data_IF_632432519319
#
_entry.id   IF_632432519319
#
_cell.length_a   1.000
_cell.length_b   1.000
_cell.length_c   1.000
_cell.angle_alpha   90.00
_cell.angle_beta   90.00
_cell.angle_gamma   90.00
#
_symmetry.space_group_name_H-M   'P 1'
#
loop_
_entity.id
_entity.type
_entity.pdbx_description
1 polymer ?
#
# COMPACT_ATOMS: atom_id res chain seq x y z
N UNK A 1 -4.94 92.37 78.78
CA UNK A 1 -4.99 91.94 77.54
C UNK A 1 -4.28 91.20 76.87
N UNK A 2 -4.45 89.94 77.62
CA UNK A 2 -3.72 88.40 76.83
C UNK A 2 -4.48 87.69 76.87
N UNK A 3 -5.18 87.49 76.58
CA UNK A 3 -6.30 85.84 76.01
C UNK A 3 -6.69 85.68 74.62
N UNK A 4 -6.82 87.15 73.61
CA UNK A 4 -7.22 87.09 72.33
C UNK A 4 -6.10 86.89 71.49
N UNK A 5 -5.24 87.60 72.01
CA UNK A 5 -3.64 86.99 70.58
C UNK A 5 -3.39 85.59 70.94
N UNK A 6 -3.47 85.04 72.36
CA UNK A 6 -3.38 83.47 71.95
C UNK A 6 -4.08 82.64 71.58
N UNK A 7 -5.32 83.23 71.84
CA UNK A 7 -6.57 82.18 70.67
C UNK A 7 -7.07 82.32 69.25
N UNK A 8 -6.07 83.41 68.83
CA UNK A 8 -6.27 83.77 67.35
C UNK A 8 -4.70 82.98 66.36
N UNK A 9 -3.78 83.01 67.34
CA UNK A 9 -2.22 82.21 67.37
C UNK A 9 -2.08 80.77 67.20
N UNK A 10 -3.12 80.00 67.92
CA UNK A 10 -3.65 78.52 67.93
C UNK A 10 -4.76 78.42 66.87
N UNK A 11 -5.22 79.36 66.35
CA UNK A 11 -6.28 79.09 65.16
C UNK A 11 -5.23 79.51 63.89
N UNK A 12 -4.71 80.04 63.41
CA UNK A 12 -3.50 80.66 62.54
C UNK A 12 -2.44 79.20 62.30
N UNK A 13 -2.06 78.91 63.36
CA UNK A 13 -0.88 77.76 63.16
C UNK A 13 -1.30 76.51 62.47
N UNK A 14 -2.29 76.00 62.61
CA UNK A 14 -3.06 75.05 61.47
C UNK A 14 -3.14 74.86 60.42
N UNK A 15 -3.65 76.01 60.05
CA UNK A 15 -3.58 76.60 58.59
C UNK A 15 -2.59 77.27 58.11
N UNK A 16 -1.83 77.49 58.82
CA UNK A 16 -0.12 77.92 58.31
C UNK A 16 0.68 76.41 58.12
N UNK A 17 0.53 75.51 58.64
CA UNK A 17 0.99 74.45 58.35
C UNK A 17 0.40 73.52 57.63
N UNK A 18 -0.72 73.61 57.16
CA UNK A 18 -1.74 73.20 55.87
C UNK A 18 -1.37 73.75 54.82
N UNK A 19 -0.92 75.32 55.18
CA UNK A 19 -0.63 76.16 53.94
C UNK A 19 0.77 75.71 53.25
N UNK A 20 1.85 75.56 54.44
CA UNK A 20 2.98 74.94 54.11
C UNK A 20 2.98 73.54 53.30
N UNK A 21 2.21 72.53 53.90
CA UNK A 21 1.83 71.22 53.43
C UNK A 21 1.78 71.28 52.17
N UNK A 22 0.48 72.39 51.75
CA UNK A 22 0.09 72.14 50.17
C UNK A 22 1.44 73.00 49.34
N UNK A 23 1.97 74.08 49.83
CA UNK A 23 3.10 74.47 49.39
C UNK A 23 4.20 73.88 48.60
N UNK A 24 5.05 72.92 49.89
CA UNK A 24 6.12 71.81 49.52
C UNK A 24 5.05 70.20 49.13
N UNK A 25 4.06 70.00 48.70
CA UNK A 25 3.61 69.00 47.78
C UNK A 25 3.35 69.79 46.83
N UNK A 26 3.18 71.15 46.04
CA UNK A 26 2.93 71.74 45.00
C UNK A 26 4.73 71.84 44.50
N UNK A 27 5.35 71.88 45.11
CA UNK A 27 6.56 72.04 44.94
C UNK A 27 7.18 70.51 44.63
N UNK A 28 7.13 69.70 45.25
CA UNK A 28 7.53 68.45 44.80
C UNK A 28 7.06 68.01 43.60
N UNK A 29 5.68 68.58 43.62
CA UNK A 29 4.58 67.59 42.05
C UNK A 29 5.30 68.64 41.03
N UNK A 30 5.55 69.87 41.17
CA UNK A 30 6.48 70.82 40.42
C UNK A 30 7.99 70.70 39.82
N UNK A 31 8.74 69.83 40.74
CA UNK A 31 10.09 69.13 39.99
C UNK A 31 9.95 67.85 40.39
N UNK A 32 8.85 66.93 40.04
CA UNK A 32 8.78 65.78 39.35
C UNK A 32 9.76 65.70 37.89
N UNK A 33 10.45 64.96 38.02
CA UNK A 33 11.40 65.04 36.69
C UNK A 33 10.51 64.23 35.69
N UNK A 34 9.91 65.15 34.47
CA UNK A 34 9.51 64.25 33.17
C UNK A 34 10.23 63.18 33.02
N UNK A 35 9.53 61.59 32.76
CA UNK A 35 10.25 60.91 32.50
C UNK A 35 10.86 61.37 31.25
N UNK A 36 12.46 61.48 31.01
CA UNK A 36 13.02 61.16 29.94
C UNK A 36 12.14 60.05 29.46
N UNK A 37 11.63 60.03 27.95
CA UNK A 37 11.39 59.12 26.85
C UNK A 37 12.42 59.05 26.13
N UNK A 38 13.02 57.77 26.70
CA UNK A 38 13.97 57.11 26.34
C UNK A 38 13.60 57.00 24.93
N UNK A 39 14.23 57.29 23.65
CA UNK A 39 14.15 57.22 21.98
C UNK A 39 13.99 55.45 21.89
N UNK A 40 12.97 54.86 21.74
CA UNK A 40 13.02 53.94 21.37
C UNK A 40 14.02 53.17 20.95
N UNK A 41 14.94 52.65 20.95
CA UNK A 41 15.77 52.44 20.48
C UNK A 41 15.95 51.65 18.88
N UNK A 42 15.34 51.87 17.80
CA UNK A 42 15.32 51.58 16.92
C UNK A 42 16.10 50.68 16.34
N UNK A 43 16.66 49.73 17.15
CA UNK A 43 17.49 48.88 16.39
C UNK A 43 16.52 47.44 16.46
N UNK A 44 15.81 47.40 15.59
CA UNK A 44 15.47 46.05 14.44
C UNK A 44 15.79 45.17 15.26
N UNK A 45 14.89 44.15 15.67
CA UNK A 45 14.76 42.64 16.09
C UNK A 45 15.43 42.04 14.72
N UNK A 46 16.77 41.23 15.66
CA UNK A 46 17.81 40.87 14.64
C UNK A 46 16.61 38.98 14.06
N UNK A 47 17.05 39.11 13.27
CA UNK A 47 16.61 37.94 12.52
C UNK A 47 17.60 36.76 11.76
N UNK A 48 17.31 35.36 11.97
CA UNK A 48 17.99 34.49 11.00
C UNK A 48 16.80 34.54 9.90
N UNK A 49 17.52 34.56 8.30
CA UNK A 49 16.74 34.47 7.15
C UNK A 49 17.50 33.32 6.12
N UNK A 50 16.40 32.63 5.93
CA UNK A 50 16.87 31.93 4.72
C UNK A 50 16.30 32.19 3.26
N UNK A 51 17.26 32.34 2.37
CA UNK A 51 16.89 32.92 1.09
C UNK A 51 16.44 31.61 0.21
N UNK A 52 15.02 31.73 -0.26
CA UNK A 52 14.09 30.30 -0.65
C UNK A 52 14.41 30.66 -1.91
N UNK A 53 14.92 29.07 -2.63
CA UNK A 53 15.03 28.95 -4.30
C UNK A 53 14.04 27.96 -4.42
N UNK A 54 13.11 27.91 -5.75
CA UNK A 54 12.30 26.64 -6.41
C UNK A 54 13.58 25.52 -6.11
N UNK A 55 12.68 23.95 -5.86
CA UNK A 55 13.33 22.94 -5.78
C UNK A 55 12.11 22.09 -6.32
N UNK A 56 12.88 21.19 -7.51
CA UNK A 56 11.79 20.44 -8.05
C UNK A 56 11.65 19.00 -7.16
N UNK A 57 11.21 18.27 -6.40
CA UNK A 57 11.47 17.36 -5.38
C UNK A 57 10.40 16.40 -5.46
N UNK A 58 11.48 15.20 -5.91
CA UNK A 58 10.11 14.06 -5.76
C UNK A 58 9.95 13.75 -3.96
N UNK A 59 8.93 13.51 -3.95
CA UNK A 59 8.33 13.00 -3.07
C UNK A 59 8.08 11.65 -2.42
N UNK A 60 8.17 11.12 -1.02
CA UNK A 60 8.38 9.96 -0.64
C UNK A 60 7.04 10.00 0.31
N UNK A 61 6.10 9.15 0.14
CA UNK A 61 5.32 9.14 1.30
C UNK A 61 5.77 7.25 2.01
N UNK A 62 6.39 7.61 3.08
CA UNK A 62 6.76 6.69 4.02
C UNK A 62 5.83 5.97 5.05
N UNK A 63 5.52 5.01 5.24
CA UNK A 63 4.70 4.34 5.86
C UNK A 63 5.11 2.85 6.19
N UNK A 64 4.12 2.06 7.66
CA UNK A 64 4.76 0.67 7.90
C UNK A 64 3.29 -0.16 6.83
N UNK A 65 3.71 -1.54 6.97
CA UNK A 65 2.81 -2.48 6.39
C UNK A 65 3.33 -3.78 6.78
N UNK A 66 2.43 -4.82 6.52
CA UNK A 66 2.78 -6.30 6.72
C UNK A 66 2.76 -6.81 5.67
N UNK A 67 3.83 -7.80 5.55
CA UNK A 67 3.79 -8.62 4.53
C UNK A 67 2.59 -10.14 4.52
N UNK A 68 2.00 -9.92 3.45
CA UNK A 68 1.20 -11.04 3.27
C UNK A 68 1.46 -12.26 2.19
N UNK A 69 0.87 -13.05 2.39
CA UNK A 69 0.75 -13.72 0.60
C UNK A 69 0.37 -13.65 -0.06
N UNK A 70 0.14 -13.47 -1.69
CA UNK A 70 -0.01 -13.18 -2.79
C UNK A 70 -1.27 -14.13 -2.88
N UNK A 71 -0.55 -15.33 -2.78
CA UNK A 71 -1.39 -16.58 -2.94
C UNK A 71 -1.24 -17.63 -2.19
N UNK A 72 -2.42 -18.10 -1.84
CA UNK A 72 -2.53 -18.99 -0.49
C UNK A 72 -3.56 -19.85 -0.80
N UNK A 73 -3.52 -21.01 -0.38
CA UNK A 73 -4.22 -22.35 -0.38
C UNK A 73 -4.51 -23.67 0.72
N UNK A 74 -5.69 -23.92 0.71
CA UNK A 74 -5.79 -24.82 1.74
C UNK A 74 -5.92 -26.26 0.67
N UNK A 75 -4.55 -26.66 0.68
CA UNK A 75 -5.31 -28.27 -0.20
C UNK A 75 -6.24 -28.98 0.42
N UNK A 76 -6.80 -29.58 -0.08
CA UNK A 76 -8.53 -30.31 0.35
C UNK A 76 -8.47 -31.80 -0.37
N UNK A 77 -8.74 -32.98 -0.06
CA UNK A 77 -8.77 -34.11 -1.33
C UNK A 77 -10.13 -33.59 -1.66
N UNK A 78 -10.75 -34.31 -2.79
CA UNK A 78 -11.73 -34.21 -3.40
C UNK A 78 -12.61 -35.31 -3.98
N UNK A 79 -11.65 -36.07 -3.14
CA UNK A 79 -12.19 -37.72 -2.96
C UNK A 79 -11.62 -38.59 -1.80
N UNK A 80 -12.58 -39.56 -1.47
CA UNK A 80 -12.09 -39.86 0.04
C UNK A 80 -11.08 -41.06 -0.58
N UNK A 81 -9.81 -41.46 0.29
CA UNK A 81 -8.91 -42.71 0.11
C UNK A 81 -7.87 -42.47 0.99
N UNK A 82 -7.50 -43.41 1.38
CA UNK A 82 -5.86 -43.77 1.90
C UNK A 82 -4.87 -43.58 1.61
N UNK A 83 -4.34 -42.48 2.12
CA UNK A 83 -2.67 -42.04 1.73
C UNK A 83 -1.78 -42.94 1.53
N UNK A 84 -1.53 -43.22 0.11
CA UNK A 84 -0.47 -44.18 -0.07
C UNK A 84 1.13 -43.93 -0.51
N UNK A 85 0.85 -42.35 -0.83
CA UNK A 85 2.25 -41.72 -0.81
C UNK A 85 2.31 -40.37 -0.53
N UNK A 86 3.48 -39.91 0.32
CA UNK A 86 3.38 -38.43 0.34
C UNK A 86 4.90 -37.69 -0.39
N UNK A 87 5.15 -36.77 -0.70
CA UNK A 87 6.56 -35.95 -0.84
C UNK A 87 6.97 -35.91 0.18
N UNK A 88 8.38 -35.85 0.16
CA UNK A 88 9.84 -36.09 1.28
C UNK A 88 9.28 -34.37 1.38
N UNK A 89 8.90 -33.47 0.62
CA UNK A 89 9.13 -32.20 1.25
C UNK A 89 7.51 -31.59 1.37
N UNK A 90 7.07 -32.34 1.44
CA UNK A 90 5.52 -31.99 2.10
C UNK A 90 5.47 -32.14 3.38
N UNK A 91 6.49 -30.78 3.90
CA UNK A 91 6.74 -30.98 5.60
C UNK A 91 6.48 -29.41 5.65
N UNK A 92 6.50 -28.72 6.93
CA UNK A 92 6.60 -27.11 6.87
C UNK A 92 7.79 -26.77 6.57
N UNK A 93 7.99 -25.94 5.62
CA UNK A 93 9.22 -25.34 4.81
C UNK A 93 9.82 -25.81 3.59
N UNK A 94 8.95 -26.87 3.27
CA UNK A 94 9.27 -27.71 1.76
C UNK A 94 8.85 -27.04 1.16
N UNK A 95 9.41 -27.18 -0.41
CA UNK A 95 9.11 -26.05 -1.34
C UNK A 95 8.66 -26.95 -2.40
N UNK A 96 7.74 -26.70 -3.49
CA UNK A 96 6.96 -27.20 -4.71
C UNK A 96 6.71 -26.46 -5.55
N UNK A 97 6.79 -26.74 -7.16
CA UNK A 97 7.01 -26.01 -8.10
C UNK A 97 5.46 -26.67 -8.89
N UNK A 98 4.83 -25.72 -9.13
CA UNK A 98 3.46 -25.46 -9.75
C UNK A 98 3.22 -27.20 -10.53
N UNK A 99 2.81 -28.12 -10.24
CA UNK A 99 2.34 -29.45 -11.05
C UNK A 99 2.74 -30.19 -10.02
N UNK A 100 3.64 -30.06 -9.19
CA UNK A 100 4.76 -31.25 -8.57
C UNK A 100 3.11 -31.73 -7.44
N UNK A 101 3.39 -33.44 -7.34
CA UNK A 101 2.68 -33.95 -6.83
C UNK A 101 3.15 -33.79 -5.27
N UNK A 102 2.04 -33.68 -4.41
CA UNK A 102 2.42 -33.67 -3.11
C UNK A 102 1.73 -34.76 -2.46
N UNK A 103 0.77 -35.63 -2.63
CA UNK A 103 0.74 -37.08 -2.32
C UNK A 103 -0.20 -37.87 -3.44
N UNK A 104 -0.49 -38.88 -3.13
CA UNK A 104 -1.34 -39.82 -3.32
C UNK A 104 -2.60 -40.52 -2.81
N UNK A 105 -3.41 -40.67 -3.16
CA UNK A 105 -4.37 -41.67 -2.42
C UNK A 105 -4.76 -42.48 -3.50
N UNK A 106 -5.36 -44.09 -2.53
CA UNK A 106 -5.18 -45.21 -3.11
C UNK A 106 -6.58 -45.28 -4.21
N UNK A 107 -6.08 -44.90 -5.25
CA UNK A 107 -6.72 -45.14 -6.66
C UNK A 107 -7.36 -46.36 -6.98
N UNK A 108 -6.99 -47.61 -6.52
CA UNK A 108 -7.37 -48.39 -7.03
C UNK A 108 -8.34 -48.81 -7.39
N UNK A 109 -9.82 -48.67 -6.54
CA UNK A 109 -11.14 -48.50 -6.96
C UNK A 109 -11.78 -47.50 -7.92
N UNK A 110 -11.10 -46.51 -7.91
CA UNK A 110 -11.32 -45.59 -8.84
C UNK A 110 -11.25 -45.79 -10.63
N UNK A 111 -9.75 -46.25 -10.48
CA UNK A 111 -9.21 -47.06 -11.44
C UNK A 111 -9.66 -48.14 -12.58
N UNK A 112 -10.60 -48.99 -11.27
CA UNK A 112 -11.45 -50.26 -11.95
C UNK A 112 -12.68 -49.67 -11.98
N UNK A 113 -13.14 -48.81 -11.79
CA UNK A 113 -14.29 -47.82 -12.46
C UNK A 113 -13.51 -47.52 -13.59
N UNK A 114 -12.69 -46.67 -13.74
CA UNK A 114 -12.62 -46.29 -14.50
C UNK A 114 -12.55 -47.19 -16.08
N UNK A 115 -11.75 -48.16 -15.82
CA UNK A 115 -11.92 -49.76 -16.55
C UNK A 115 -13.29 -49.88 -16.82
N UNK A 116 -14.14 -50.30 -15.68
CA UNK A 116 -15.67 -50.20 -15.87
C UNK A 116 -16.64 -49.88 -17.09
N UNK A 117 -16.26 -48.50 -16.69
CA UNK A 117 -16.99 -47.56 -17.56
C UNK A 117 -16.43 -47.42 -19.10
N UNK A 118 -15.01 -47.79 -19.09
CA UNK A 118 -14.43 -48.05 -20.25
C UNK A 118 -15.24 -49.26 -21.18
N UNK A 119 -15.26 -50.62 -20.39
CA UNK A 119 -15.93 -51.49 -20.98
C UNK A 119 -17.22 -51.20 -21.98
N UNK A 120 -17.90 -50.26 -21.06
CA UNK A 120 -19.80 -50.00 -21.29
C UNK A 120 -19.63 -49.00 -22.48
N UNK A 121 -18.11 -48.07 -22.41
CA UNK A 121 -17.99 -47.40 -23.99
C UNK A 121 -17.82 -48.27 -24.90
N UNK A 122 -16.64 -49.16 -24.73
CA UNK A 122 -16.57 -50.22 -26.21
C UNK A 122 -18.49 -50.78 -26.17
N UNK A 123 -18.72 -51.62 -25.24
CA UNK A 123 -19.76 -52.24 -25.87
C UNK A 123 -21.20 -51.13 -26.46
N UNK A 124 -21.16 -49.66 -26.08
CA UNK A 124 -21.94 -48.95 -26.73
C UNK A 124 -21.67 -48.34 -28.07
N UNK A 125 -20.44 -48.86 -28.14
CA UNK A 125 -19.53 -48.26 -29.74
C UNK A 125 -19.96 -49.21 -30.83
N UNK A 126 -20.07 -50.68 -29.95
CA UNK A 126 -20.19 -51.87 -31.00
C UNK A 126 -21.64 -51.74 -31.74
N UNK A 127 -22.66 -50.97 -30.60
CA UNK A 127 -24.03 -51.73 -30.96
C UNK A 127 -24.34 -49.99 -31.57
N UNK A 128 -23.72 -49.14 -31.25
CA UNK A 128 -24.04 -48.04 -32.74
C UNK A 128 -23.21 -49.10 -33.96
N UNK A 129 -22.63 -49.42 -33.80
CA UNK A 129 -21.93 -49.91 -35.91
C UNK A 129 -22.82 -51.05 -35.76
N UNK A 130 -23.23 -51.68 -35.00
CA UNK A 130 -24.04 -53.03 -35.54
C UNK A 130 -25.61 -52.48 -35.61
N UNK A 131 -26.13 -51.35 -35.21
CA UNK A 131 -27.37 -50.70 -35.98
C UNK A 131 -27.27 -49.54 -37.07
N UNK A 132 -25.97 -48.62 -36.89
CA UNK A 132 -25.37 -48.24 -38.46
C UNK A 132 -25.35 -49.33 -39.91
N UNK A 133 -24.46 -50.61 -39.52
CA UNK A 133 -24.84 -51.42 -40.45
C UNK A 133 -26.07 -52.08 -40.93
N UNK A 134 -27.42 -52.07 -39.77
CA UNK A 134 -28.52 -52.69 -39.75
C UNK A 134 -29.27 -51.52 -40.97
N UNK A 135 -28.90 -49.99 -40.39
CA UNK A 135 -29.56 -49.09 -41.19
C UNK A 135 -28.79 -48.55 -42.51
N UNK A 136 -27.92 -49.13 -42.99
CA UNK A 136 -27.34 -49.73 -44.58
C UNK A 136 -28.08 -50.38 -45.19
N UNK A 137 -27.99 -51.35 -44.66
CA UNK A 137 -29.23 -52.82 -45.36
C UNK A 137 -30.53 -52.28 -45.33
N UNK A 138 -31.22 -51.46 -44.58
CA UNK A 138 -32.73 -50.75 -44.53
C UNK A 138 -33.12 -49.96 -45.56
N UNK A 139 -31.87 -49.24 -45.56
CA UNK A 139 -31.64 -48.39 -46.92
C UNK A 139 -31.63 -48.76 -48.47
N UNK A 140 -31.21 -49.73 -48.25
CA UNK A 140 -30.71 -50.41 -49.73
C UNK A 140 -31.96 -51.06 -49.97
N UNK A 141 -32.45 -52.11 -48.77
CA UNK A 141 -33.82 -52.62 -49.15
C UNK A 141 -35.07 -51.53 -49.33
N UNK A 142 -34.92 -50.43 -48.99
CA UNK A 142 -36.26 -49.24 -48.97
C UNK A 142 -36.03 -48.90 -50.56
N UNK A 143 -34.87 -48.54 -50.95
CA UNK A 143 -34.51 -48.01 -52.13
C UNK A 143 -34.78 -49.23 -53.33
N UNK A 144 -35.38 -50.22 -52.67
CA UNK A 144 -35.92 -51.28 -54.20
C UNK A 144 -37.61 -51.17 -53.82
N UNK A 145 -38.16 -50.84 -52.86
CA UNK A 145 -39.42 -50.87 -52.31
C UNK A 145 -40.37 -49.66 -52.71
N UNK A 146 -39.27 -48.03 -52.55
CA UNK A 146 -39.83 -46.99 -52.75
C UNK A 146 -40.23 -46.84 -54.11
N UNK A 147 -40.22 -47.50 -54.97
CA UNK A 147 -40.40 -47.45 -56.95
C UNK A 147 -42.01 -47.10 -57.10
N UNK A 148 -43.09 -46.87 -55.92
CA UNK A 148 -44.31 -46.44 -56.80
C UNK A 148 -45.17 -46.00 -54.98
N UNK A 149 -44.14 -46.30 -53.88
CA UNK A 149 -45.44 -45.54 -53.36
C UNK A 149 -45.07 -44.59 -51.98
N UNK A 150 -45.71 -43.81 -51.77
CA UNK A 150 -45.76 -42.53 -51.44
C UNK A 150 -46.11 -42.85 -49.72
N UNK A 151 -44.74 -43.37 -49.11
CA UNK A 151 -44.77 -43.23 -47.83
C UNK A 151 -44.69 -42.25 -46.57
N UNK A 152 -45.49 -41.87 -45.54
CA UNK A 152 -45.54 -40.54 -44.74
C UNK A 152 -43.80 -40.66 -44.32
N UNK A 153 -43.27 -39.32 -44.05
CA UNK A 153 -42.38 -38.31 -43.85
C UNK A 153 -41.44 -39.96 -42.38
N UNK A 154 -42.30 -40.09 -41.59
CA UNK A 154 -42.68 -40.71 -40.62
C UNK A 154 -42.27 -42.05 -40.48
N UNK A 155 -43.05 -42.62 -41.39
CA UNK A 155 -43.07 -44.19 -41.81
C UNK A 155 -41.52 -44.72 -42.74
N UNK A 156 -41.11 -43.63 -43.87
CA UNK A 156 -39.79 -43.36 -44.06
C UNK A 156 -38.35 -43.29 -43.28
N UNK A 157 -38.66 -42.40 -41.95
CA UNK A 157 -37.44 -42.60 -40.56
C UNK A 157 -37.59 -44.13 -39.81
N UNK A 158 -38.93 -44.28 -39.47
CA UNK A 158 -38.94 -45.94 -39.07
C UNK A 158 -38.33 -47.39 -39.65
N UNK A 159 -38.93 -47.06 -40.99
CA UNK A 159 -38.04 -47.81 -42.22
C UNK A 159 -36.32 -48.07 -42.39
N UNK A 160 -36.03 -46.44 -42.60
CA UNK A 160 -34.45 -46.23 -41.99
C UNK A 160 -33.97 -46.32 -41.11
N UNK A 161 -34.37 -46.53 -40.08
CA UNK A 161 -34.15 -47.35 -38.69
C UNK A 161 -33.74 -45.70 -37.91
N UNK A 162 -34.20 -44.74 -38.33
CA UNK A 162 -33.01 -43.98 -37.84
C UNK A 162 -33.63 -43.34 -36.06
N UNK A 163 -34.60 -43.69 -35.53
CA UNK A 163 -34.96 -43.32 -34.42
C UNK A 163 -33.98 -44.33 -33.69
N UNK A 164 -33.75 -45.72 -33.73
CA UNK A 164 -32.75 -47.01 -33.60
C UNK A 164 -31.13 -46.10 -33.44
N UNK A 165 -31.08 -46.09 -34.55
CA UNK A 165 -29.25 -45.33 -34.59
C UNK A 165 -29.07 -43.76 -33.82
N UNK A 166 -30.32 -43.31 -33.45
CA UNK A 166 -30.19 -41.82 -32.95
C UNK A 166 -30.52 -42.59 -31.28
N UNK A 167 -31.31 -43.09 -30.79
CA UNK A 167 -30.85 -44.01 -29.59
C UNK A 167 -29.36 -44.41 -29.31
N UNK A 168 -29.04 -45.55 -30.29
CA UNK A 168 -27.60 -46.30 -29.92
C UNK A 168 -26.35 -44.67 -30.29
N UNK A 169 -26.45 -43.94 -30.63
CA UNK A 169 -25.46 -42.69 -30.37
C UNK A 169 -26.04 -42.15 -29.42
N UNK A 170 -26.98 -41.79 -28.64
CA UNK A 170 -27.14 -40.85 -27.50
C UNK A 170 -26.66 -42.04 -26.09
N UNK A 171 -26.95 -43.74 -26.76
CA UNK A 171 -26.96 -44.52 -25.56
C UNK A 171 -24.57 -44.55 -25.40
N UNK A 172 -24.17 -43.92 -26.61
CA UNK A 172 -22.53 -43.95 -27.00
C UNK A 172 -22.27 -43.00 -25.74
N UNK A 173 -23.06 -41.92 -26.19
CA UNK A 173 -22.62 -40.70 -25.12
C UNK A 173 -22.87 -40.36 -24.28
N UNK A 174 -23.72 -41.19 -23.56
CA UNK A 174 -24.47 -41.48 -21.69
C UNK A 174 -22.95 -42.21 -21.45
N UNK A 175 -22.34 -43.44 -21.94
CA UNK A 175 -21.32 -44.41 -21.67
C UNK A 175 -20.36 -43.30 -21.49
N UNK A 176 -19.58 -42.67 -22.84
CA UNK A 176 -18.51 -41.81 -22.63
C UNK A 176 -18.83 -41.08 -21.58
N UNK A 177 -20.07 -39.87 -21.37
CA UNK A 177 -20.01 -39.10 -19.74
C UNK A 177 -19.44 -39.78 -18.63
N UNK A 178 -20.09 -40.65 -18.82
CA UNK A 178 -20.18 -41.85 -17.36
C UNK A 178 -18.62 -42.46 -17.73
N UNK A 179 -17.63 -42.61 -18.18
CA UNK A 179 -16.49 -43.20 -18.19
C UNK A 179 -15.52 -41.53 -17.85
N UNK A 180 -16.16 -40.20 -18.42
CA UNK A 180 -15.46 -39.30 -18.38
C UNK A 180 -15.03 -38.52 -16.90
N UNK A 181 -16.20 -39.15 -16.11
CA UNK A 181 -16.80 -39.03 -14.54
C UNK A 181 -15.63 -40.09 -13.99
N UNK A 182 -15.70 -40.57 -14.05
CA UNK A 182 -14.84 -42.19 -13.59
C UNK A 182 -13.34 -41.67 -13.95
N UNK A 183 -13.02 -41.20 -14.52
CA UNK A 183 -11.37 -41.30 -15.12
C UNK A 183 -10.89 -39.18 -14.31
N UNK A 184 -12.16 -38.64 -14.37
CA UNK A 184 -12.14 -37.49 -13.40
C UNK A 184 -11.97 -37.57 -11.85
N UNK A 185 -12.74 -38.85 -11.13
CA UNK A 185 -12.35 -38.90 -9.97
C UNK A 185 -11.18 -39.76 -9.91
N UNK A 186 -10.85 -40.55 -10.98
CA UNK A 186 -9.76 -41.48 -10.57
C UNK A 186 -8.09 -40.49 -11.00
N UNK A 187 -8.48 -39.18 -11.43
CA UNK A 187 -7.28 -37.87 -11.53
C UNK A 187 -7.12 -37.43 -10.43
N UNK A 188 -8.22 -37.06 -9.47
CA UNK A 188 -8.44 -36.51 -8.54
C UNK A 188 -7.86 -37.21 -6.97
N UNK A 189 -7.44 -38.43 -7.33
CA UNK A 189 -6.45 -39.56 -6.52
C UNK A 189 -5.41 -38.80 -5.95
N UNK A 190 -4.89 -37.81 -7.19
CA UNK A 190 -3.33 -37.06 -6.88
C UNK A 190 -3.13 -35.87 -7.26
N UNK A 191 -3.05 -35.51 -5.37
CA UNK A 191 -3.20 -34.15 -5.44
C UNK A 191 -1.58 -33.51 -5.66
N UNK A 192 -1.66 -31.82 -6.27
CA UNK A 192 -1.07 -31.43 -6.78
C UNK A 192 -0.49 -30.13 -6.39
N UNK A 193 0.85 -29.35 -6.47
CA UNK A 193 0.90 -28.16 -5.93
C UNK A 193 0.15 -27.11 -7.34
N UNK A 194 -0.72 -26.15 -6.93
CA UNK A 194 -1.51 -25.17 -7.82
C UNK A 194 -0.38 -23.97 -8.49
N UNK A 195 0.49 -23.88 -7.46
CA UNK A 195 1.33 -22.80 -8.19
C UNK A 195 2.86 -23.32 -7.08
N UNK A 196 4.05 -22.58 -7.59
CA UNK A 196 5.15 -22.25 -6.98
C UNK A 196 4.64 -21.96 -5.31
N UNK A 197 5.76 -22.67 -4.66
CA UNK A 197 5.22 -22.27 -2.68
C UNK A 197 5.95 -23.00 -2.14
N UNK A 198 5.18 -23.17 -0.87
CA UNK A 198 6.09 -23.94 0.63
C UNK A 198 4.84 -24.32 1.14
N UNK A 199 5.35 -25.10 1.87
CA UNK A 199 4.43 -25.44 2.84
C UNK A 199 4.35 -24.69 4.02
N UNK A 200 3.21 -24.38 4.23
CA UNK A 200 3.24 -23.30 5.91
C UNK A 200 3.07 -24.23 6.92
N UNK A 201 1.77 -25.27 6.39
CA UNK A 201 1.18 -26.30 7.68
C UNK A 201 0.85 -27.12 6.85
N UNK A 202 1.22 -28.80 7.73
CA UNK A 202 0.98 -29.90 6.94
C UNK A 202 0.01 -30.82 8.07
N UNK A 203 -1.08 -31.42 7.76
CA UNK A 203 -1.48 -31.97 8.48
C UNK A 203 -2.12 -33.42 8.05
N UNK A 204 -1.74 -34.22 8.01
CA UNK A 204 -1.10 -35.44 6.78
C UNK A 204 -0.68 -36.35 7.17
N UNK A 205 -0.72 -37.66 6.64
CA UNK A 205 0.26 -38.97 6.86
C UNK A 205 0.01 -39.87 6.32
N UNK A 206 1.10 -40.77 5.73
CA UNK A 206 1.29 -41.84 4.71
C UNK A 206 0.18 -42.85 5.90
N UNK A 207 -0.70 -43.83 5.10
CA UNK A 207 -1.79 -44.64 5.64
C UNK A 207 -3.01 -44.01 6.53
N UNK A 208 -3.09 -42.58 6.68
CA UNK A 208 -4.27 -41.97 7.09
C UNK A 208 -5.29 -42.13 6.02
N UNK A 209 -6.54 -42.14 6.54
CA UNK A 209 -7.94 -41.66 5.74
C UNK A 209 -8.34 -40.67 5.54
N UNK A 210 -8.57 -40.29 4.14
CA UNK A 210 -8.82 -38.30 4.17
C UNK A 210 -9.94 -38.99 3.00
N UNK A 211 -11.27 -37.55 3.96
CA UNK A 211 -12.09 -37.62 2.77
C UNK A 211 -12.29 -36.01 2.48
N UNK A 212 -13.12 -35.71 1.48
CA UNK A 212 -13.57 -34.39 1.18
C UNK A 212 -13.58 -33.64 2.73
N UNK A 213 -13.54 -32.15 2.08
CA UNK A 213 -12.96 -31.20 3.22
C UNK A 213 -12.30 -31.42 4.02
N UNK A 214 -11.51 -32.49 4.54
CA UNK A 214 -10.39 -32.25 5.21
C UNK A 214 -9.21 -31.72 4.74
N UNK A 215 -8.57 -30.79 5.77
CA UNK A 215 -7.55 -29.42 5.47
C UNK A 215 -6.05 -30.78 5.69
N UNK A 216 -5.50 -30.94 4.86
CA UNK A 216 -4.35 -31.80 4.70
C UNK A 216 -3.03 -31.14 4.65
N UNK A 217 -2.70 -30.00 3.92
CA UNK A 217 -1.79 -28.82 4.06
C UNK A 217 -2.22 -27.14 3.84
N UNK A 218 -1.27 -26.46 3.99
CA UNK A 218 -1.73 -25.06 3.48
C UNK A 218 -0.50 -24.87 3.10
N UNK A 219 -0.64 -24.39 1.20
CA UNK A 219 0.63 -23.74 0.58
C UNK A 219 0.64 -22.65 0.43
N UNK A 220 1.37 -21.82 0.38
CA UNK A 220 1.89 -20.56 0.49
C UNK A 220 2.63 -20.01 -1.13
N UNK A 221 2.19 -19.34 -1.96
CA UNK A 221 3.44 -18.93 -3.37
C UNK A 221 4.23 -18.19 -3.05
N UNK A 222 5.39 -18.53 -3.16
CA UNK A 222 6.88 -17.95 -3.25
C UNK A 222 7.21 -17.13 -4.51
N UNK A 223 6.44 -16.96 -5.57
CA UNK A 223 6.85 -16.17 -6.71
C UNK A 223 6.41 -14.40 -6.44
N UNK A 224 5.30 -14.10 -5.64
CA UNK A 224 4.96 -12.51 -5.19
C UNK A 224 4.67 -12.64 -3.62
N UNK A 225 5.03 -11.72 -3.34
CA UNK A 225 4.19 -11.33 -1.91
C UNK A 225 3.40 -9.94 -2.47
N UNK A 226 2.52 -9.92 -1.00
CA UNK A 226 1.98 -8.63 -1.40
C UNK A 226 2.86 -8.02 0.30
N UNK A 227 2.66 -6.63 0.18
CA UNK A 227 3.10 -5.83 1.35
C UNK A 227 1.41 -4.45 1.54
N UNK A 228 0.94 -5.03 2.25
CA UNK A 228 -0.68 -4.08 3.18
C UNK A 228 -0.45 -2.89 3.82
N UNK A 229 -0.37 -1.86 2.97
CA UNK A 229 0.47 -1.13 3.96
C UNK A 229 -1.15 0.44 4.17
N UNK A 230 -0.41 0.70 5.23
CA UNK A 230 -1.73 2.17 5.69
C UNK A 230 -1.32 3.57 5.38
N UNK A 231 -1.83 4.00 4.61
CA UNK A 231 -1.93 5.47 4.32
C UNK A 231 -2.70 6.31 4.74
N UNK A 232 -2.23 7.75 5.54
CA UNK A 232 -3.50 8.65 5.26
C UNK A 232 -3.97 8.85 4.02
N UNK A 233 -5.58 9.34 3.98
CA UNK A 233 -6.03 9.54 3.53
C UNK A 233 -5.53 10.67 2.45
N UNK A 234 -5.49 11.85 3.39
CA UNK A 234 -5.06 13.11 2.64
C UNK A 234 -3.47 12.72 1.60
N UNK A 235 -2.96 12.03 2.22
CA UNK A 235 -1.34 11.63 1.15
C UNK A 235 -1.51 10.58 -0.43
N UNK A 236 -2.75 9.99 -0.38
CA UNK A 236 -3.31 9.19 -1.67
C UNK A 236 -3.44 10.02 -2.72
N UNK A 237 -3.59 11.31 -2.47
CA UNK A 237 -4.18 11.63 -4.27
C UNK A 237 -2.33 11.95 -4.41
N UNK A 238 -1.53 11.99 -3.77
CA UNK A 238 0.16 12.37 -3.99
C UNK A 238 0.97 10.81 -4.69
N UNK A 239 -0.09 9.90 -4.47
CA UNK A 239 0.71 7.96 -5.02
C UNK A 239 0.10 8.01 -6.30
N UNK A 240 0.61 7.34 -7.08
CA UNK A 240 0.00 6.89 -8.55
C UNK A 240 -0.70 5.35 -8.04
N UNK A 241 -1.85 5.30 -8.19
CA UNK A 241 -2.77 3.79 -7.50
C UNK A 241 -4.04 3.87 -8.81
N UNK A 242 -3.05 2.55 -9.19
CA UNK A 242 -3.75 1.78 -10.73
C UNK A 242 -5.37 1.77 -10.23
N UNK A 243 -6.25 2.57 -11.00
CA UNK A 243 -7.85 2.13 -11.42
C UNK A 243 -8.54 3.42 -10.20
N UNK A 244 -7.57 3.98 -9.66
CA UNK A 244 -8.19 5.62 -9.23
C UNK A 244 -7.67 6.61 -9.54
N UNK A 245 -6.22 7.15 -9.63
CA UNK A 245 -5.59 8.24 -10.57
C UNK A 245 -4.35 7.58 -11.46
N UNK A 246 -4.09 5.92 -11.09
CA UNK A 246 -3.35 5.56 -12.62
C UNK A 246 -3.95 4.70 -13.51
N UNK A 247 -2.86 4.31 -14.71
CA UNK A 247 -3.60 3.19 -15.89
C UNK A 247 -3.29 1.88 -14.51
N UNK A 248 -4.13 0.44 -15.05
CA UNK A 248 -3.44 -0.61 -14.58
C UNK A 248 -2.22 -0.62 -15.28
N UNK A 249 -1.13 -1.45 -14.38
CA UNK A 249 0.35 -1.85 -14.34
C UNK A 249 1.21 -0.40 -14.22
N UNK A 250 0.44 0.88 -13.73
CA UNK A 250 1.28 1.90 -13.59
C UNK A 250 1.17 2.24 -12.33
N UNK A 251 1.27 1.26 -11.23
CA UNK A 251 1.13 2.17 -9.98
C UNK A 251 2.30 2.40 -9.60
N UNK A 252 2.35 3.52 -8.42
CA UNK A 252 3.88 3.94 -8.03
C UNK A 252 5.48 2.95 -7.60
N UNK A 253 6.04 3.76 -7.73
CA UNK A 253 7.27 2.46 -7.40
C UNK A 253 7.49 2.32 -5.57
N UNK A 254 7.35 1.87 -5.11
CA UNK A 254 7.67 1.07 -3.39
C UNK A 254 9.03 0.51 -2.83
N UNK A 255 9.80 1.29 -1.85
CA UNK A 255 10.74 0.61 -1.91
C UNK A 255 10.34 0.19 -0.44
N UNK A 256 10.65 -1.44 0.07
CA UNK A 256 10.46 -2.09 1.32
C UNK A 256 11.60 -2.34 1.78
N UNK A 257 11.74 -2.04 2.87
CA UNK A 257 12.72 -2.08 4.03
C UNK A 257 12.44 -2.90 4.86
N UNK A 258 13.15 -3.64 5.38
CA UNK A 258 13.24 -4.45 7.06
C UNK A 258 14.37 -4.48 7.45
N UNK A 259 14.58 -4.33 8.57
CA UNK A 259 15.34 -4.34 9.40
C UNK A 259 15.74 -5.75 10.35
N UNK A 260 16.67 -6.56 10.07
CA UNK A 260 17.02 -7.70 10.31
C UNK A 260 18.21 -8.29 11.02
N UNK A 261 18.66 -8.26 12.13
CA UNK A 261 20.13 -8.14 12.40
C UNK A 261 20.77 -7.41 12.91
N UNK A 262 20.41 -6.16 12.63
CA UNK A 262 21.15 -4.39 12.20
C UNK A 262 21.51 -4.80 10.58
N UNK A 263 21.09 -5.49 9.52
CA UNK A 263 21.41 -5.36 8.61
C UNK A 263 19.88 -4.73 7.65
N UNK A 264 19.94 -3.70 6.91
CA UNK A 264 18.51 -3.26 6.77
C UNK A 264 18.88 -4.08 4.65
N UNK A 265 17.41 -4.63 4.86
CA UNK A 265 17.01 -5.28 3.84
C UNK A 265 16.04 -4.65 3.05
N UNK A 266 16.56 -4.06 1.33
CA UNK A 266 15.63 -3.47 0.43
C UNK A 266 15.41 -4.39 -0.66
N UNK A 267 13.85 -4.42 -0.90
CA UNK A 267 12.92 -4.97 -2.12
C UNK A 267 12.27 -3.87 -2.80
N UNK A 268 12.39 -3.62 -3.92
CA UNK A 268 11.50 -2.86 -4.85
C UNK A 268 10.09 -3.80 -5.33
N UNK A 269 9.15 -2.82 -4.94
CA UNK A 269 7.86 -3.55 -5.55
C UNK A 269 6.74 -2.33 -6.13
N UNK A 270 5.91 -2.51 -6.21
CA UNK A 270 5.03 -1.65 -7.05
C UNK A 270 3.73 -1.41 -6.23
N UNK A 271 2.79 -0.56 -5.79
CA UNK A 271 1.24 -0.19 -5.82
C UNK A 271 0.61 -1.20 -6.49
N UNK A 272 -0.30 -1.83 -6.38
CA UNK A 272 -0.91 -2.51 -7.34
C UNK A 272 -2.45 -2.11 -7.14
N UNK A 273 -2.64 -1.71 -6.47
CA UNK A 273 -4.34 -1.09 -6.00
C UNK A 273 -4.64 -0.57 -4.47
N UNK A 274 -5.44 -0.09 -4.20
CA UNK A 274 -6.07 0.65 -3.31
C UNK A 274 -7.16 -0.86 -2.73
N UNK A 275 -7.29 -0.99 -1.57
CA UNK A 275 -7.99 -2.13 -1.21
C UNK A 275 -9.79 -0.47 -0.78
N UNK A 276 -10.39 -1.18 -0.78
CA UNK A 276 -12.07 -0.22 -0.81
C UNK A 276 -12.49 -0.66 0.47
N UNK A 277 -11.54 -0.24 1.68
CA UNK A 277 -11.87 -0.13 2.86
C UNK A 277 -10.94 0.69 3.83
N UNK A 278 -10.95 1.17 5.13
CA UNK A 278 -10.41 2.22 5.82
C UNK A 278 -9.43 1.16 6.77
N UNK A 279 -8.41 0.74 7.31
CA UNK A 279 -7.93 0.34 8.27
C UNK A 279 -9.14 0.81 10.01
N UNK A 280 -9.31 -0.37 10.68
CA UNK A 280 -10.53 0.41 11.39
C UNK A 280 -10.08 1.38 12.90
N UNK A 281 -8.62 1.13 12.85
CA UNK A 281 -8.04 1.76 13.48
C UNK A 281 -7.08 3.13 13.73
N UNK A 282 -6.72 3.43 12.43
CA UNK A 282 -5.94 4.42 11.97
C UNK A 282 -6.87 5.18 11.40
N UNK A 283 -8.42 4.80 10.71
CA UNK A 283 -9.01 5.32 9.72
C UNK A 283 -8.00 5.48 8.30
N UNK A 284 -6.98 4.53 7.55
CA UNK A 284 -6.23 4.96 7.10
C UNK A 284 -6.62 4.16 5.90
N UNK A 285 -6.23 4.65 4.73
CA UNK A 285 -6.83 3.93 3.26
C UNK A 285 -5.49 2.77 3.18
N UNK A 286 -6.10 1.59 2.57
CA UNK A 286 -4.78 0.52 2.55
C UNK A 286 -4.88 0.06 1.27
N UNK A 287 -3.52 0.42 1.14
CA UNK A 287 -2.78 -0.39 -0.18
C UNK A 287 -2.16 -1.20 -0.31
N UNK A 288 -2.21 -2.03 -1.23
CA UNK A 288 -1.41 -3.20 -1.77
C UNK A 288 -0.43 -3.11 -2.30
N UNK A 289 1.03 -3.61 -2.33
CA UNK A 289 1.99 -3.19 -3.01
C UNK A 289 2.44 -4.64 -3.20
N UNK A 290 2.72 -4.76 -4.12
CA UNK A 290 3.45 -6.17 -4.95
C UNK A 290 4.69 -6.14 -5.07
N UNK A 291 5.60 -7.35 -4.50
CA UNK A 291 6.96 -7.37 -4.39
C UNK A 291 7.30 -8.97 -5.10
N UNK A 292 7.94 -8.62 -6.71
CA UNK A 292 8.21 -10.16 -7.13
C UNK A 292 9.75 -10.94 -6.38
N UNK A 293 9.60 -12.04 -6.17
CA UNK A 293 10.63 -12.72 -5.83
C UNK A 293 10.82 -12.35 -4.27
N UNK A 294 10.06 -12.21 -3.55
CA UNK A 294 10.26 -11.93 -1.85
C UNK A 294 11.36 -12.62 -1.45
N UNK A 295 11.43 -14.06 -1.42
CA UNK A 295 12.27 -15.03 -1.11
C UNK A 295 14.00 -14.78 -1.45
N UNK A 296 13.87 -14.28 -2.73
CA UNK A 296 15.36 -13.95 -3.46
C UNK A 296 15.60 -15.50 -4.03
N UNK A 297 14.68 -16.01 -4.55
CA UNK A 297 15.21 -17.64 -4.99
C UNK A 297 15.32 -17.40 -6.78
N UNK A 298 15.35 -16.42 -7.47
CA UNK A 298 15.65 -16.24 -8.83
C UNK A 298 16.94 -16.21 -8.99
N UNK A 299 17.25 -16.82 -10.16
CA UNK A 299 18.56 -16.45 -10.77
C UNK A 299 19.33 -15.08 -10.62
N UNK A 300 20.89 -15.20 -9.94
CA UNK A 300 21.00 -14.02 -10.30
C UNK A 300 21.16 -13.44 -11.34
N UNK A 301 20.98 -12.36 -12.22
CA UNK A 301 20.89 -11.42 -13.10
C UNK A 301 22.16 -11.32 -13.93
N UNK A 302 21.93 -12.03 -15.26
CA UNK A 302 23.38 -12.08 -16.27
C UNK A 302 23.91 -10.97 -16.08
N UNK A 303 25.55 -11.33 -16.09
CA UNK A 303 26.68 -10.18 -15.88
C UNK A 303 25.79 -8.97 -16.85
N UNK A 304 26.36 -8.15 -16.52
CA UNK A 304 25.80 -6.81 -17.47
C UNK A 304 24.10 -6.06 -17.03
N UNK A 305 23.35 -6.61 -16.48
CA UNK A 305 22.43 -6.16 -16.32
C UNK A 305 22.67 -5.00 -15.02
N UNK A 306 21.93 -3.79 -15.24
CA UNK A 306 22.46 -2.28 -14.28
C UNK A 306 21.02 -2.51 -12.77
N UNK A 307 20.74 -3.81 -12.86
CA UNK A 307 20.23 -4.32 -11.40
C UNK A 307 21.23 -3.98 -10.43
N UNK A 308 21.13 -3.37 -9.90
CA UNK A 308 22.42 -3.67 -8.46
C UNK A 308 21.76 -4.74 -7.69
N UNK A 309 23.21 -6.09 -8.05
CA UNK A 309 22.82 -7.37 -7.69
C UNK A 309 23.05 -7.13 -5.82
N UNK A 310 21.58 -7.02 -4.84
CA UNK A 310 21.78 -6.81 -3.35
C UNK A 310 22.25 -8.39 -4.08
N UNK A 311 23.35 -9.00 -2.94
CA UNK A 311 23.96 -10.09 -2.65
C UNK A 311 22.55 -11.28 -2.14
N UNK A 312 22.19 -12.36 -2.21
CA UNK A 312 20.97 -13.30 -1.89
C UNK A 312 21.15 -12.85 0.13
N UNK A 313 19.96 -11.58 0.06
CA UNK A 313 19.84 -10.90 1.41
C UNK A 313 19.33 -12.23 1.86
N UNK A 314 18.74 -11.71 3.54
CA UNK A 314 17.75 -12.41 4.01
C UNK A 314 16.11 -12.62 3.09
N UNK A 315 15.95 -13.58 3.29
CA UNK A 315 14.12 -13.65 2.68
C UNK A 315 13.15 -12.49 3.43
N UNK A 316 12.26 -11.96 2.71
CA UNK A 316 11.66 -11.05 3.42
C UNK A 316 10.44 -12.21 3.82
N UNK A 317 10.26 -12.34 5.03
CA UNK A 317 9.42 -13.53 6.18
C UNK A 317 7.80 -12.66 5.92
N UNK A 318 7.13 -13.46 5.73
CA UNK A 318 5.63 -13.28 5.70
C UNK A 318 5.17 -12.96 7.26
N UNK A 319 4.50 -12.24 7.34
CA UNK A 319 4.05 -11.34 9.01
C UNK A 319 4.64 -10.39 9.11
N UNK A 320 6.41 -10.41 8.63
CA UNK A 320 6.86 -9.20 8.99
C UNK A 320 6.47 -7.92 8.67
N UNK A 321 6.49 -6.74 9.58
CA UNK A 321 6.16 -5.75 9.64
C UNK A 321 7.36 -4.74 9.05
N UNK A 322 7.48 -4.21 7.97
CA UNK A 322 8.11 -3.65 7.33
C UNK A 322 8.28 -2.11 7.16
N UNK A 323 9.23 -1.14 6.63
CA UNK A 323 8.99 0.60 6.39
C UNK A 323 8.39 0.30 4.51
N UNK A 324 7.67 0.93 4.46
CA UNK A 324 7.48 1.15 2.74
C UNK A 324 7.46 2.80 2.60
N UNK A 325 8.29 2.96 1.33
CA UNK A 325 8.48 4.30 1.08
C UNK A 325 7.66 4.18 -0.48
N UNK A 326 6.71 4.93 -0.65
CA UNK A 326 6.64 4.74 -2.00
C UNK A 326 6.56 6.06 -2.49
N UNK A 327 7.06 6.04 -3.55
CA UNK A 327 7.59 7.28 -4.37
C UNK A 327 6.34 7.98 -5.15
N UNK A 328 6.12 9.30 -4.44
CA UNK A 328 4.69 10.03 -4.54
C UNK A 328 4.91 11.53 -6.01
N UNK A 329 4.32 11.65 -6.70
CA UNK A 329 4.13 12.47 -8.23
C UNK A 329 4.84 13.30 -7.89
N UNK A 330 5.27 14.05 -8.74
CA UNK A 330 6.34 15.43 -8.45
C UNK A 330 5.64 16.65 -8.51
N UNK A 331 6.17 17.15 -7.35
CA UNK A 331 4.99 18.53 -6.49
C UNK A 331 5.16 19.22 -7.92
N UNK A 332 6.08 19.27 -9.04
CA UNK A 332 6.21 20.86 -9.88
C UNK A 332 7.68 21.47 -8.83
N UNK A 333 8.02 22.74 -9.53
CA UNK A 333 8.54 23.95 -8.62
C UNK A 333 7.81 24.20 -6.83
N UNK A 334 8.51 23.75 -5.99
CA UNK A 334 8.05 24.09 -4.53
C UNK A 334 9.43 25.12 -3.97
N UNK A 335 8.81 25.68 -2.60
CA UNK A 335 10.05 26.21 -2.51
C UNK A 335 9.96 25.23 -0.69
N UNK A 336 11.26 25.11 -0.44
CA UNK A 336 11.46 23.99 0.63
C UNK A 336 12.04 25.16 2.08
N UNK A 337 11.33 25.11 3.15
CA UNK A 337 11.77 25.66 4.19
C UNK A 337 11.62 24.71 5.02
N UNK A 338 12.22 25.30 6.22
CA UNK A 338 12.16 24.44 7.75
C UNK A 338 11.04 24.93 7.96
N UNK A 339 10.51 24.22 8.81
CA UNK A 339 9.34 23.59 9.67
C UNK A 339 9.31 24.85 10.80
N UNK A 340 10.25 24.88 11.20
CA UNK A 340 10.65 26.56 12.25
C UNK A 340 10.23 27.80 10.97
N UNK A 341 10.18 27.55 10.20
CA UNK A 341 9.61 29.35 9.51
C UNK A 341 7.83 29.16 9.70
N UNK A 342 7.45 28.43 9.35
CA UNK A 342 6.05 28.03 9.94
C UNK A 342 5.16 28.56 11.09
N UNK A 343 4.35 29.60 10.64
CA UNK A 343 3.62 30.11 11.88
C UNK A 343 2.41 29.72 11.76
N UNK A 344 1.48 30.09 12.49
CA UNK A 344 0.28 29.39 12.84
C UNK A 344 -0.78 28.74 12.27
N UNK A 345 0.08 27.73 11.28
CA UNK A 345 -0.26 26.78 10.32
C UNK A 345 -0.31 27.07 9.05
N UNK A 346 0.33 28.06 8.75
CA UNK A 346 0.11 28.70 6.94
C UNK A 346 0.32 30.04 6.44
N UNK A 347 1.17 30.77 7.96
CA UNK A 347 1.86 31.74 7.90
C UNK A 347 3.17 31.96 7.65
N UNK A 348 4.29 32.75 7.16
CA UNK A 348 5.49 32.81 7.27
C UNK A 348 5.85 34.23 7.38
N UNK A 349 7.23 34.41 7.60
CA UNK A 349 7.59 35.68 8.02
C UNK A 349 8.78 36.40 7.14
N UNK A 350 8.53 37.06 6.43
CA UNK A 350 9.49 37.43 5.40
C UNK A 350 10.31 39.06 5.15
N UNK A 351 11.40 38.61 5.36
CA UNK A 351 12.28 39.98 5.61
C UNK A 351 12.22 40.85 4.48
N UNK A 352 11.55 42.13 4.60
CA UNK A 352 10.69 42.76 3.22
C UNK A 352 12.11 43.36 2.84
N UNK A 353 12.13 44.16 1.21
CA UNK A 353 13.46 45.11 1.09
C UNK A 353 13.20 45.75 1.56
N UNK A 354 12.58 46.81 2.80
CA UNK A 354 13.00 47.83 3.60
C UNK A 354 13.34 47.61 4.81
N UNK A 355 14.16 46.19 5.11
CA UNK A 355 14.13 45.46 6.18
C UNK A 355 13.07 45.56 7.49
N UNK A 356 11.72 45.52 6.66
CA UNK A 356 10.39 45.51 7.36
C UNK A 356 10.02 43.80 7.34
N UNK A 357 9.13 43.44 8.56
CA UNK A 357 8.20 42.27 8.61
C UNK A 357 7.01 42.67 7.81
N UNK A 358 7.19 41.23 6.69
CA UNK A 358 6.13 40.70 6.07
C UNK A 358 5.70 39.65 6.56
N UNK A 359 3.81 39.51 6.67
CA UNK A 359 3.52 38.56 7.32
C UNK A 359 2.95 38.15 5.91
N UNK A 360 2.82 36.93 5.66
CA UNK A 360 2.09 36.23 4.42
C UNK A 360 1.71 34.80 4.88
N UNK A 361 0.08 34.63 3.88
CA UNK A 361 0.02 32.81 4.00
C UNK A 361 0.24 32.49 3.00
N UNK A 362 0.84 31.33 2.94
CA UNK A 362 1.16 30.26 2.47
C UNK A 362 0.19 29.08 2.15
N UNK A 363 0.15 28.43 0.25
CA UNK A 363 -0.28 27.75 0.31
C UNK A 363 0.83 26.15 0.28
N UNK A 364 0.29 25.28 1.35
CA UNK A 364 1.35 24.26 1.93
C UNK A 364 1.46 22.58 0.90
N UNK A 365 2.37 22.62 -0.04
CA UNK A 365 2.47 21.49 -0.74
C UNK A 365 2.17 20.27 -0.03
N UNK A 366 3.34 20.22 0.83
CA UNK A 366 3.79 19.09 1.50
C UNK A 366 4.05 19.49 2.93
N UNK A 367 3.89 18.55 3.95
CA UNK A 367 4.38 18.93 5.33
C UNK A 367 5.37 17.37 5.44
N UNK A 368 7.08 17.48 5.49
CA UNK A 368 7.61 16.39 6.19
C UNK A 368 7.87 16.41 7.83
N UNK A 369 8.80 15.55 8.14
CA UNK A 369 9.20 15.72 9.58
C UNK A 369 9.79 17.13 9.58
N UNK A 370 10.79 17.53 9.03
CA UNK A 370 12.09 18.44 9.51
C UNK A 370 11.52 19.86 8.52
N UNK A 371 10.95 19.74 7.00
CA UNK A 371 10.72 20.86 6.26
C UNK A 371 9.09 20.63 6.08
N UNK A 372 9.08 21.82 5.51
CA UNK A 372 7.55 22.38 4.60
C UNK A 372 7.57 22.60 3.16
N UNK A 373 6.99 21.87 2.24
CA UNK A 373 7.39 22.65 0.55
C UNK A 373 5.97 23.50 0.46
N UNK A 374 6.02 24.95 0.28
CA UNK A 374 5.41 25.83 -0.61
C UNK A 374 5.04 25.72 -1.61
N UNK A 375 3.83 25.91 -2.32
CA UNK A 375 3.58 25.36 -3.64
C UNK A 375 3.51 27.25 -4.20
N UNK A 376 3.00 28.35 -3.30
CA UNK A 376 2.46 29.45 -3.16
C UNK A 376 2.45 30.47 -2.10
N UNK A 377 2.49 31.68 -2.36
CA UNK A 377 2.65 32.67 -1.24
C UNK A 377 4.70 33.22 -0.72
N UNK A 378 4.89 32.32 -1.52
CA UNK A 378 6.53 33.15 -1.75
C UNK A 378 7.28 33.18 -2.93
N UNK A 379 8.12 33.94 -3.19
CA UNK A 379 8.54 33.84 -4.77
C UNK A 379 10.01 33.62 -4.21
N UNK A 380 11.12 32.81 -5.93
CA UNK A 380 12.51 32.88 -5.54
C UNK A 380 12.85 33.84 -5.14
N UNK A 381 14.05 33.77 -4.22
CA UNK A 381 15.21 34.58 -3.88
C UNK A 381 14.91 36.07 -3.01
N UNK A 382 12.99 35.56 -2.41
CA UNK A 382 12.80 36.29 -1.08
C UNK A 382 13.52 35.70 -0.05
N UNK A 383 13.62 36.27 0.98
CA UNK A 383 13.91 35.62 3.00
C UNK A 383 13.45 35.56 2.81
N UNK A 384 13.04 34.45 4.03
CA UNK A 384 11.63 33.84 4.84
C UNK A 384 12.54 33.32 6.28
N UNK A 385 12.03 34.17 7.44
CA UNK A 385 12.46 34.65 8.70
C UNK A 385 12.51 32.80 9.20
N UNK A 386 13.62 32.67 9.90
CA UNK A 386 13.49 31.22 10.60
C UNK A 386 13.86 31.08 11.88
N UNK A 387 14.19 32.72 12.43
CA UNK A 387 14.37 32.82 13.99
C UNK A 387 13.00 33.00 14.84
N UNK A 388 12.71 32.65 16.24
CA UNK A 388 11.84 32.87 16.75
C UNK A 388 11.56 34.69 16.52
N UNK A 389 10.32 35.38 16.77
CA UNK A 389 10.08 36.24 16.79
C UNK A 389 9.22 36.46 18.17
N UNK A 390 9.42 36.66 19.49
CA UNK A 390 8.16 36.90 20.74
C UNK A 390 6.63 37.54 20.55
N UNK A 391 7.10 39.00 19.36
CA UNK A 391 6.64 39.40 19.24
C UNK A 391 5.48 40.01 18.13
N UNK A 392 5.68 39.60 17.00
CA UNK A 392 5.46 39.52 15.52
C UNK A 392 4.30 40.63 14.97
N UNK A 393 4.74 41.41 14.74
CA UNK A 393 4.07 42.73 13.86
C UNK A 393 4.61 43.11 12.93
N UNK A 394 3.35 43.13 12.04
CA UNK A 394 3.47 43.16 10.72
C UNK A 394 4.00 45.18 10.43
N UNK A 395 5.45 45.03 9.43
CA UNK A 395 6.08 46.74 9.43
C UNK A 395 6.79 46.40 10.12
N UNK A 396 6.90 45.96 11.58
CA UNK A 396 8.31 46.08 12.39
C UNK A 396 9.98 46.04 11.67
N UNK A 397 10.68 46.86 12.16
CA UNK A 397 12.40 47.03 11.91
C UNK A 397 12.57 46.05 12.52
N UNK A 398 13.66 45.23 11.12
CA UNK A 398 14.44 43.93 11.65
C UNK A 398 15.82 44.05 10.72
N UNK A 399 16.67 43.21 11.65
CA UNK A 399 17.80 43.31 11.16
C UNK A 399 18.77 41.61 10.85
N UNK A 400 19.53 42.03 10.22
CA UNK A 400 20.55 40.52 9.59
C UNK A 400 21.38 40.45 10.61
N UNK A 401 22.24 39.52 11.25
CA UNK A 401 23.16 39.18 11.94
C UNK A 401 23.75 39.87 10.73
N UNK A 402 25.92 40.59 11.06
CA UNK A 402 26.35 41.22 10.70
C UNK A 402 27.05 39.58 9.94
N UNK A 403 27.24 39.40 8.79
CA UNK A 403 28.20 38.79 8.41
C UNK A 403 29.29 37.74 9.18
N UNK A 404 29.44 37.39 9.56
CA UNK A 404 30.88 36.93 10.07
C UNK A 404 32.33 36.91 8.96
N UNK A 405 32.73 37.85 9.69
CA UNK A 405 34.17 38.10 9.01
C UNK A 405 35.00 37.08 8.89
N UNK A 406 35.10 36.43 7.21
CA UNK A 406 36.09 35.77 6.90
C UNK A 406 37.27 35.32 8.14
N UNK A 407 37.30 34.01 8.26
CA UNK A 407 38.58 34.27 9.35
C UNK A 407 40.00 34.63 8.50
N UNK A 408 40.45 35.78 8.84
CA UNK A 408 41.49 35.98 8.76
C UNK A 408 42.55 34.66 7.90
N UNK A 409 43.10 34.24 6.71
CA UNK A 409 44.12 33.50 6.78
C UNK A 409 45.59 33.66 7.90
N UNK A 410 45.14 32.94 8.90
CA UNK A 410 46.61 32.53 9.44
C UNK A 410 47.43 32.38 8.26
N UNK A 411 48.62 33.77 8.31
CA UNK A 411 50.11 32.99 7.28
C UNK A 411 50.52 31.91 8.18
N UNK A 412 51.29 31.03 7.37
CA UNK A 412 52.01 30.30 7.16
C UNK A 412 53.47 30.78 7.52
N UNK A 413 53.88 30.48 8.43
CA UNK A 413 55.16 31.00 8.75
C UNK A 413 55.85 29.13 9.26
#
# INVERSE_FOLDING_TARGET
MSGIAQKLLRALLPILVLGVGVAVLAAFIATRPKPIKKPRDERGALVEVVSVQPVRQRLRVSEFGSVIPAEQVVVQPEVSGRVVWQHDELVPGGRFKKGETLLRLDGRDYRLAERQAGATVDRAELELKVEKARGEVAKAEWDVIDRGKRASDEGRALGLREPQLQAARAGLDAARGTRAQAKLASSKTVLRAPFNGFVKIEAVDVGQLVTPQMPLATLVGSDRFWVQVSVPVDRLTAVDVPGMNADEGKGAVAVIAQDVGGQRIERTGRVLRLLGDLDPVGRMARLLVEIDDPLGLAAPPKPGSKQTSARPGLPLLLGAFVEVAIEARELGEVIELPRLALRDGSGVYVYGPDGRLIVRDVKIAWRTEKTVLIREGVTAGEEVIVSRLPSAVPGMLLRKPAAPDKPAQLGQR
#
